data_IF_898568421442
#
_entry.id   IF_898568421442
#
_cell.length_a   1.000
_cell.length_b   1.000
_cell.length_c   1.000
_cell.angle_alpha   90.00
_cell.angle_beta   90.00
_cell.angle_gamma   90.00
#
_symmetry.space_group_name_H-M   'P 1'
#
loop_
_entity.id
_entity.type
_entity.pdbx_description
1 polymer ?
#
# COMPACT_ATOMS: atom_id res chain seq x y z
N UNK A 1 -1.23 18.10 25.27
CA UNK A 1 -2.36 18.58 24.10
C UNK A 1 -2.22 17.73 22.81
N UNK A 2 -1.18 16.94 22.72
CA UNK A 2 -1.33 15.99 21.53
C UNK A 2 -2.30 14.93 21.38
N UNK A 3 -2.42 14.42 22.35
CA UNK A 3 -3.80 13.19 22.30
C UNK A 3 -5.26 13.52 21.73
N UNK A 4 -5.23 14.79 22.00
CA UNK A 4 -6.79 15.71 21.87
C UNK A 4 -6.31 15.92 20.31
N UNK A 5 -5.43 16.03 19.15
CA UNK A 5 -5.42 16.45 17.91
C UNK A 5 -5.25 14.91 17.13
N UNK A 6 -4.87 13.85 17.78
CA UNK A 6 -5.04 12.57 17.34
C UNK A 6 -6.69 12.28 17.22
N UNK A 7 -7.30 12.11 18.41
CA UNK A 7 -8.79 12.32 18.49
C UNK A 7 -9.47 12.73 17.78
N UNK A 8 -9.61 14.15 17.34
CA UNK A 8 -10.17 14.99 16.76
C UNK A 8 -10.12 14.28 14.91
N UNK A 9 -8.81 13.67 13.89
CA UNK A 9 -8.49 13.77 13.13
C UNK A 9 -9.18 12.25 13.11
N UNK A 10 -8.94 10.92 14.14
CA UNK A 10 -9.70 10.12 13.63
C UNK A 10 -11.44 10.54 13.45
N UNK A 11 -11.85 10.93 14.59
CA UNK A 11 -13.74 11.95 14.45
C UNK A 11 -13.78 11.88 12.97
N UNK A 12 -12.81 13.15 12.23
CA UNK A 12 -13.42 13.73 11.15
C UNK A 12 -13.25 12.45 10.31
N UNK A 13 -11.91 11.91 10.04
CA UNK A 13 -11.95 10.78 9.14
C UNK A 13 -12.99 9.81 9.35
N UNK A 14 -13.49 9.67 10.44
CA UNK A 14 -14.82 8.38 10.68
C UNK A 14 -16.23 9.31 10.04
N UNK A 15 -15.82 10.20 10.18
CA UNK A 15 -17.13 10.92 10.01
C UNK A 15 -17.49 11.43 8.36
N UNK A 16 -16.56 11.67 7.90
CA UNK A 16 -15.82 11.27 6.44
C UNK A 16 -16.14 10.33 5.93
N UNK A 17 -15.58 8.78 6.19
CA UNK A 17 -15.80 7.40 5.45
C UNK A 17 -17.56 7.16 6.00
N UNK A 18 -18.03 7.77 7.13
CA UNK A 18 -19.65 7.67 7.23
C UNK A 18 -20.28 8.16 5.93
N UNK A 19 -19.79 8.96 5.50
CA UNK A 19 -20.59 10.28 4.74
C UNK A 19 -20.28 9.51 3.25
N UNK A 20 -19.51 8.99 3.12
CA UNK A 20 -19.27 8.26 1.75
C UNK A 20 -20.11 6.63 2.19
N UNK A 21 -20.36 5.68 3.07
CA UNK A 21 -20.62 4.92 3.27
C UNK A 21 -22.56 4.84 2.84
N UNK A 22 -22.98 6.37 3.48
CA UNK A 22 -24.41 7.05 3.36
C UNK A 22 -24.53 7.17 1.28
N UNK A 23 -23.09 7.51 1.15
CA UNK A 23 -23.31 7.81 -0.29
C UNK A 23 -23.37 6.39 -1.41
N UNK A 24 -22.82 5.71 -0.71
CA UNK A 24 -22.83 4.39 -1.49
C UNK A 24 -24.21 3.52 -1.38
N UNK A 25 -24.88 3.65 -0.01
CA UNK A 25 -25.76 3.06 0.10
C UNK A 25 -27.01 4.17 -0.52
N UNK A 26 -26.57 4.71 -1.31
CA UNK A 26 -27.73 5.21 -1.89
C UNK A 26 -28.08 5.45 -3.42
N UNK A 27 -26.66 4.44 -3.77
CA UNK A 27 -26.09 4.07 -4.93
C UNK A 27 -27.48 2.23 -4.94
N UNK A 28 -27.92 2.18 -3.85
CA UNK A 28 -28.91 0.84 -4.18
C UNK A 28 -30.32 1.14 -4.63
N UNK A 29 -30.48 2.44 -4.97
CA UNK A 29 -31.74 3.01 -5.53
C UNK A 29 -31.35 4.12 -6.72
N UNK A 30 -30.93 3.50 -7.59
CA UNK A 30 -30.35 4.61 -8.43
C UNK A 30 -31.47 5.50 -9.35
N UNK A 31 -32.86 5.03 -8.93
CA UNK A 31 -34.33 6.02 -9.25
C UNK A 31 -34.05 7.09 -8.75
N UNK A 32 -33.61 7.31 -7.38
CA UNK A 32 -34.07 8.28 -6.23
C UNK A 32 -32.70 9.38 -6.51
N UNK A 33 -31.41 9.24 -6.96
CA UNK A 33 -30.06 9.63 -7.08
C UNK A 33 -29.38 9.71 -8.38
N UNK A 34 -28.94 11.40 -8.53
CA UNK A 34 -28.15 11.36 -9.16
C UNK A 34 -26.86 10.80 -9.11
N UNK A 35 -26.53 9.38 -9.99
CA UNK A 35 -25.48 8.36 -9.62
C UNK A 35 -24.06 8.94 -9.75
N UNK A 36 -23.65 9.87 -10.96
CA UNK A 36 -22.47 10.41 -11.65
C UNK A 36 -22.28 11.00 -10.38
N UNK A 37 -23.61 12.16 -9.57
CA UNK A 37 -22.97 13.63 -8.92
C UNK A 37 -22.45 12.05 -7.31
N UNK A 38 -23.25 11.36 -7.08
CA UNK A 38 -22.91 10.81 -5.72
C UNK A 38 -21.28 9.99 -5.93
N UNK A 39 -21.31 9.73 -7.01
CA UNK A 39 -19.43 8.91 -7.18
C UNK A 39 -18.59 9.82 -7.04
N UNK A 40 -18.60 11.07 -8.06
CA UNK A 40 -17.73 12.41 -7.71
C UNK A 40 -17.78 12.84 -6.30
N UNK A 41 -18.72 12.82 -5.75
CA UNK A 41 -18.51 13.15 -4.05
C UNK A 41 -18.21 12.54 -3.09
N UNK A 42 -18.61 10.89 -3.38
CA UNK A 42 -17.99 9.95 -3.26
C UNK A 42 -16.27 9.81 -3.16
N UNK A 43 -15.75 9.70 -4.05
CA UNK A 43 -14.00 10.20 -4.77
C UNK A 43 -13.75 10.92 -4.14
N UNK A 44 -14.31 12.53 -4.04
CA UNK A 44 -13.59 13.55 -3.39
C UNK A 44 -13.57 13.15 -1.84
N UNK A 45 -14.52 12.65 -0.89
CA UNK A 45 -14.39 12.32 -0.07
C UNK A 45 -13.40 11.61 0.38
N UNK A 46 -13.34 10.35 -0.10
CA UNK A 46 -12.24 9.39 0.04
C UNK A 46 -11.12 10.25 0.01
N UNK A 47 -10.57 11.07 -1.38
CA UNK A 47 -9.65 11.98 -1.45
C UNK A 47 -9.54 12.11 -0.01
N UNK A 48 -10.52 13.26 0.50
CA UNK A 48 -9.98 13.80 1.67
C UNK A 48 -9.84 13.11 2.89
N UNK A 49 -10.08 11.77 2.71
CA UNK A 49 -10.00 11.38 4.46
C UNK A 49 -8.64 9.99 4.12
N UNK A 50 -8.24 10.17 2.86
CA UNK A 50 -7.02 9.77 2.38
C UNK A 50 -5.44 10.58 2.87
N UNK A 51 -5.72 12.14 2.21
CA UNK A 51 -5.27 12.96 2.67
C UNK A 51 -4.79 13.35 4.48
N UNK A 52 -5.84 12.98 5.23
CA UNK A 52 -6.15 13.40 6.67
C UNK A 52 -5.01 11.88 7.49
N UNK A 53 -5.45 10.58 6.89
CA UNK A 53 -5.16 9.46 7.26
C UNK A 53 -2.82 9.84 7.14
N UNK A 54 -2.95 10.66 5.67
CA UNK A 54 -1.53 10.86 5.82
C UNK A 54 -0.66 11.67 6.67
N UNK A 55 -1.54 12.64 6.47
CA UNK A 55 -1.24 13.98 7.62
C UNK A 55 -1.24 13.65 9.01
N UNK A 56 -1.98 12.67 9.53
CA UNK A 56 -1.97 11.91 10.97
C UNK A 56 -0.44 11.21 10.81
N UNK A 57 -0.13 10.58 9.96
CA UNK A 57 0.82 9.10 10.07
C UNK A 57 2.07 10.43 10.13
N UNK A 58 2.34 11.32 9.27
CA UNK A 58 3.45 12.19 9.65
C UNK A 58 3.36 12.73 10.59
N UNK A 59 2.40 13.23 11.63
CA UNK A 59 2.31 13.42 12.83
C UNK A 59 2.90 12.41 13.63
N UNK A 60 2.37 10.85 13.67
CA UNK A 60 2.56 9.86 14.34
C UNK A 60 4.24 9.50 13.93
N UNK A 61 4.61 9.77 12.74
CA UNK A 61 6.19 9.47 12.93
C UNK A 61 6.69 10.04 13.26
N UNK A 62 6.30 11.38 13.64
CA UNK A 62 7.38 12.20 14.61
C UNK A 62 7.48 11.88 15.84
N UNK A 63 6.48 11.20 16.61
CA UNK A 63 6.44 10.47 17.70
C UNK A 63 6.88 9.48 17.77
N UNK A 64 8.12 9.25 17.70
CA UNK A 64 9.20 8.00 17.61
C UNK A 64 8.57 6.76 18.69
N UNK A 65 7.72 5.82 18.36
CA UNK A 65 7.36 4.42 18.42
C UNK A 65 7.45 3.52 17.54
N UNK A 66 8.64 3.30 17.17
CA UNK A 66 9.38 1.91 16.36
C UNK A 66 9.03 0.81 17.53
N UNK A 67 7.53 0.69 16.61
CA UNK A 67 7.26 -0.84 16.65
C UNK A 67 8.46 -1.46 16.51
N UNK A 68 9.19 -2.40 17.20
CA UNK A 68 10.19 -3.42 16.83
C UNK A 68 9.69 -4.43 15.52
N UNK A 69 10.78 -4.37 14.65
CA UNK A 69 10.69 -5.44 13.22
C UNK A 69 10.05 -6.97 14.25
N UNK A 70 9.54 -7.05 13.30
CA UNK A 70 8.93 -8.56 13.95
C UNK A 70 9.13 -9.45 12.60
N UNK A 71 9.60 -10.71 12.61
CA UNK A 71 9.21 -12.01 11.77
C UNK A 71 8.05 -12.38 11.42
N UNK A 72 7.81 -11.87 10.02
CA UNK A 72 6.78 -12.58 9.35
C UNK A 72 7.33 -13.68 8.15
N UNK A 73 6.11 -13.97 7.41
CA UNK A 73 6.08 -14.36 6.27
C UNK A 73 5.25 -13.41 4.91
N UNK A 74 6.60 -13.34 3.93
CA UNK A 74 6.23 -11.83 3.22
C UNK A 74 5.21 -12.50 1.89
N UNK A 75 5.32 -13.69 2.24
CA UNK A 75 4.77 -14.15 0.48
C UNK A 75 2.95 -14.33 1.08
N UNK A 76 2.81 -14.58 2.36
CA UNK A 76 1.59 -14.39 3.13
C UNK A 76 0.84 -12.64 2.86
N UNK A 77 1.60 -12.16 3.07
CA UNK A 77 1.35 -10.61 3.00
C UNK A 77 1.16 -9.79 1.40
N UNK A 78 2.29 -10.77 0.66
CA UNK A 78 1.29 -10.44 -0.97
C UNK A 78 0.31 -11.09 -1.29
N UNK A 79 0.25 -12.04 -1.19
CA UNK A 79 -1.44 -12.94 -1.21
C UNK A 79 -2.20 -12.09 -0.82
N UNK A 80 -2.35 -11.59 0.74
CA UNK A 80 -3.22 -10.71 1.12
C UNK A 80 -3.81 -9.52 0.04
N UNK A 81 -2.53 -8.79 -0.47
CA UNK A 81 -2.75 -7.69 -1.13
C UNK A 81 -3.35 -8.17 -2.26
N UNK A 82 -2.75 -9.37 -3.03
CA UNK A 82 -3.16 -9.33 -4.55
C UNK A 82 -4.76 -9.61 -4.17
N UNK A 83 -5.15 -10.78 -3.40
CA UNK A 83 -6.70 -10.98 -2.93
C UNK A 83 -7.36 -9.96 -2.71
N UNK A 84 -6.95 -8.57 -2.09
CA UNK A 84 -8.12 -7.38 -1.80
C UNK A 84 -7.72 -6.77 -3.35
N UNK A 85 -6.65 -6.84 -4.00
CA UNK A 85 -6.79 -6.12 -5.74
C UNK A 85 -7.70 -6.72 -6.35
N UNK A 86 -7.33 -7.76 -6.75
CA UNK A 86 -7.94 -8.67 -7.47
C UNK A 86 -9.26 -8.05 -8.30
N UNK A 87 -10.24 -7.88 -7.11
CA UNK A 87 -11.25 -7.25 -8.08
C UNK A 87 -11.36 -6.29 -8.99
N UNK A 88 -10.51 -5.09 -8.70
CA UNK A 88 -10.51 -3.85 -8.84
C UNK A 88 -9.51 -3.83 -10.45
N UNK A 89 -8.95 -5.31 -10.58
CA UNK A 89 -7.83 -4.89 -11.92
C UNK A 89 -8.80 -5.10 -13.05
N UNK A 90 -9.01 -4.87 -14.07
CA UNK A 90 -9.43 -4.80 -15.14
C UNK A 90 -9.23 -6.37 -16.07
N UNK A 91 -10.21 -6.71 -16.48
CA UNK A 91 -10.60 -7.93 -17.21
C UNK A 91 -9.42 -8.45 -18.32
N UNK A 92 -8.60 -7.17 -18.78
CA UNK A 92 -8.16 -7.32 -20.06
C UNK A 92 -6.36 -7.45 -19.21
N UNK A 93 -6.14 -7.31 -18.01
CA UNK A 93 -5.00 -7.25 -17.36
C UNK A 93 -4.76 -8.98 -16.79
N UNK A 94 -3.88 -9.24 -16.73
CA UNK A 94 -3.14 -10.52 -16.05
C UNK A 94 -2.37 -10.16 -14.30
N UNK A 95 -2.71 -10.66 -13.09
CA UNK A 95 -1.66 -9.84 -12.26
C UNK A 95 -0.91 -11.33 -12.11
N UNK A 96 -0.53 -11.64 -11.73
CA UNK A 96 1.07 -12.78 -11.59
C UNK A 96 1.65 -12.53 -10.06
N UNK A 97 1.75 -13.40 -9.57
CA UNK A 97 3.14 -14.05 -8.65
C UNK A 97 3.94 -14.97 -8.99
N UNK A 98 5.01 -14.61 -9.03
CA UNK A 98 6.68 -15.85 -9.40
C UNK A 98 7.27 -15.94 -7.89
N UNK A 99 7.31 -16.83 -7.35
CA UNK A 99 7.66 -17.05 -6.28
C UNK A 99 6.67 -17.39 -5.01
N UNK A 100 6.38 -18.59 -4.58
CA UNK A 100 5.71 -19.17 -3.65
C UNK A 100 5.94 -19.95 -2.60
N UNK A 101 7.35 -20.31 -2.68
CA UNK A 101 7.78 -20.81 -1.19
C UNK A 101 7.40 -19.35 -0.17
N UNK A 102 7.26 -19.86 1.26
CA UNK A 102 7.53 -19.00 2.47
C UNK A 102 8.81 -18.42 2.35
N UNK A 103 8.55 -16.92 2.27
CA UNK A 103 9.95 -16.41 2.75
C UNK A 103 9.76 -15.60 4.06
N UNK A 104 10.93 -15.73 4.63
CA UNK A 104 10.43 -15.01 6.12
C UNK A 104 11.49 -12.93 6.08
N UNK A 105 10.72 -12.53 6.44
CA UNK A 105 11.38 -11.05 6.88
C UNK A 105 11.54 -10.56 8.11
N UNK A 106 12.39 -8.94 8.33
CA UNK A 106 12.32 -8.81 9.54
C UNK A 106 12.11 -7.51 9.23
N UNK A 107 10.43 -7.16 9.59
CA UNK A 107 9.83 -5.60 9.22
C UNK A 107 8.59 -5.60 9.92
N UNK A 108 7.90 -4.60 10.44
CA UNK A 108 6.74 -4.02 10.15
C UNK A 108 5.57 -4.83 9.40
N UNK A 109 5.04 -5.71 9.77
CA UNK A 109 4.29 -6.53 8.55
C UNK A 109 3.66 -5.18 7.84
N UNK A 110 2.47 -4.36 8.52
CA UNK A 110 1.32 -3.67 8.18
C UNK A 110 2.20 -2.42 7.56
N UNK A 111 3.64 -2.28 7.63
CA UNK A 111 3.94 -0.99 6.98
C UNK A 111 4.32 -1.55 5.69
N UNK A 112 5.02 -3.05 5.74
CA UNK A 112 5.09 -3.87 4.51
C UNK A 112 3.98 -3.83 3.65
N UNK A 113 2.67 -4.37 4.31
CA UNK A 113 1.28 -4.32 3.43
C UNK A 113 1.01 -3.38 3.06
N UNK A 114 1.53 -1.92 3.23
CA UNK A 114 1.07 -0.77 3.00
C UNK A 114 2.07 -0.11 1.84
N UNK A 115 2.91 -0.67 1.70
CA UNK A 115 4.10 -0.67 0.77
C UNK A 115 2.93 -1.58 -0.53
N UNK A 116 3.54 -2.54 -0.28
CA UNK A 116 3.26 -3.20 -1.36
C UNK A 116 1.51 -2.80 -2.23
N UNK A 117 0.61 -2.47 -0.92
CA UNK A 117 -1.09 -2.05 -1.52
C UNK A 117 -0.63 -1.17 -1.82
N UNK A 118 0.14 0.54 -2.06
CA UNK A 118 0.23 1.37 -2.19
C UNK A 118 1.13 1.27 -3.76
N UNK A 119 1.71 0.52 -4.02
CA UNK A 119 2.77 0.03 -5.62
C UNK A 119 2.28 -0.57 -6.05
N UNK A 120 1.16 -1.85 -6.11
CA UNK A 120 0.36 -2.72 -6.74
C UNK A 120 -0.63 -2.02 -6.96
N UNK A 121 -1.41 -1.11 -5.96
CA UNK A 121 -2.74 -0.42 -6.45
C UNK A 121 -2.35 0.81 -7.34
N UNK A 122 -0.78 1.74 -7.60
CA UNK A 122 -0.83 2.22 -8.69
C UNK A 122 -0.59 1.83 -9.94
N UNK A 123 0.22 0.43 -10.03
CA UNK A 123 0.43 -0.29 -11.61
C UNK A 123 -0.98 -0.45 -12.33
N UNK A 124 -2.22 -0.89 -11.16
CA UNK A 124 -3.81 -1.10 -11.39
C UNK A 124 -4.40 0.31 -12.04
N UNK A 125 -3.87 1.18 -10.93
CA UNK A 125 -4.27 2.50 -11.17
C UNK A 125 -4.08 2.82 -12.72
N UNK A 126 -2.71 2.68 -13.64
CA UNK A 126 -2.23 2.81 -14.34
C UNK A 126 -3.02 1.83 -15.85
N UNK A 127 -3.16 0.60 -15.27
CA UNK A 127 -3.39 -0.18 -16.02
C UNK A 127 -5.08 0.20 -16.55
N UNK A 128 -6.08 1.18 -15.43
CA UNK A 128 -7.56 1.15 -15.54
C UNK A 128 -7.22 2.59 -16.83
N UNK A 129 -5.90 3.32 -16.77
CA UNK A 129 -6.08 4.98 -17.67
C UNK A 129 -5.55 4.20 -18.49
N UNK A 130 -4.65 3.89 -18.78
CA UNK A 130 -3.65 3.87 -20.32
C UNK A 130 -4.46 2.85 -21.05
N UNK A 131 -5.09 1.88 -20.82
CA UNK A 131 -5.59 0.19 -21.85
C UNK A 131 -4.76 -0.69 -21.75
N UNK A 132 -3.03 -0.13 -21.85
CA UNK A 132 -2.46 -0.68 -22.37
C UNK A 132 -1.45 -1.86 -22.37
N UNK A 133 -1.65 -1.54 -20.44
CA UNK A 133 -1.01 -2.87 -19.59
C UNK A 133 -1.95 -3.85 -19.57
N UNK A 134 -1.13 -4.84 -19.92
CA UNK A 134 -0.99 -6.48 -20.23
C UNK A 134 -1.49 -7.59 -19.15
N UNK A 135 -0.34 -6.62 -18.11
CA UNK A 135 0.51 -7.39 -17.35
C UNK A 135 1.52 -6.61 -16.03
N UNK A 136 0.96 -7.48 -15.26
CA UNK A 136 1.13 -6.80 -13.52
C UNK A 136 1.90 -8.06 -12.97
N UNK A 137 2.99 -7.98 -12.73
CA UNK A 137 4.19 -9.26 -12.40
C UNK A 137 4.63 -8.82 -11.23
N UNK A 138 4.55 -9.40 -10.47
CA UNK A 138 5.06 -9.86 -8.92
C UNK A 138 6.47 -10.50 -9.05
N UNK A 139 7.46 -10.62 -8.17
CA UNK A 139 8.45 -11.71 -8.47
C UNK A 139 8.96 -11.01 -6.72
N UNK A 140 9.30 -12.75 -6.34
CA UNK A 140 10.00 -12.77 -4.88
C UNK A 140 10.87 -13.48 -4.53
N UNK A 141 12.05 -13.07 -4.63
CA UNK A 141 13.23 -13.72 -4.65
C UNK A 141 14.09 -13.38 -3.62
N UNK A 142 14.47 -14.63 -2.79
CA UNK A 142 15.33 -14.39 -1.84
C UNK A 142 16.98 -14.73 -1.75
N UNK A 143 17.98 -13.16 -1.90
CA UNK A 143 19.65 -13.57 -2.40
C UNK A 143 19.95 -13.50 -0.85
N UNK A 144 20.24 -14.57 -0.55
CA UNK A 144 21.31 -14.54 1.04
C UNK A 144 20.49 -14.02 2.33
N UNK A 145 20.82 -12.86 2.85
CA UNK A 145 20.57 -11.68 3.80
C UNK A 145 19.20 -10.76 3.35
N UNK A 146 18.92 -10.51 2.25
CA UNK A 146 18.21 -9.77 1.48
C UNK A 146 17.16 -10.85 0.81
N UNK A 147 15.59 -9.92 0.74
CA UNK A 147 14.76 -10.48 0.16
C UNK A 147 14.22 -9.11 -0.77
N UNK A 148 13.99 -9.70 -1.97
CA UNK A 148 14.26 -8.56 -3.20
C UNK A 148 12.23 -8.97 -3.84
N UNK A 149 12.07 -7.88 -4.19
CA UNK A 149 10.29 -8.22 -4.29
C UNK A 149 9.84 -6.83 -5.58
N UNK A 150 10.00 -7.67 -6.59
CA UNK A 150 9.63 -6.35 -7.90
C UNK A 150 8.30 -6.61 -8.12
N UNK A 151 8.15 -5.57 -8.68
CA UNK A 151 6.49 -5.12 -9.03
C UNK A 151 6.55 -4.46 -10.30
N UNK A 152 6.28 -5.31 -11.35
CA UNK A 152 6.60 -4.85 -12.78
C UNK A 152 5.21 -4.85 -13.60
N UNK A 153 4.50 -3.45 -14.10
CA UNK A 153 3.60 -3.24 -15.29
C UNK A 153 4.38 -3.27 -16.56
N UNK A 154 3.80 -3.58 -17.32
CA UNK A 154 4.14 -3.39 -19.35
C UNK A 154 3.18 -2.41 -19.58
N UNK A 155 3.48 -1.34 -19.00
CA UNK A 155 2.39 -0.12 -18.91
C UNK A 155 3.41 0.95 -20.14
N UNK A 156 3.21 1.96 -20.08
CA UNK A 156 3.68 3.10 -21.18
C UNK A 156 4.87 3.38 -20.32
N UNK A 157 5.38 3.55 -18.96
CA UNK A 157 6.55 3.87 -18.10
C UNK A 157 6.12 5.28 -17.87
N UNK A 158 7.27 6.03 -17.29
CA UNK A 158 6.66 6.83 -16.57
C UNK A 158 7.69 8.16 -17.29
N UNK A 159 7.48 8.89 -17.67
CA UNK A 159 7.94 10.55 -17.81
C UNK A 159 8.72 10.85 -17.09
N UNK A 160 10.00 11.43 -18.02
CA UNK A 160 11.45 11.95 -17.11
C UNK A 160 11.33 13.16 -15.96
N UNK A 161 10.27 13.80 -16.23
CA UNK A 161 9.90 14.63 -15.22
C UNK A 161 9.28 13.90 -13.72
N UNK A 162 8.36 13.06 -14.00
CA UNK A 162 7.92 12.51 -13.19
C UNK A 162 8.42 11.59 -12.42
N UNK A 163 9.49 10.86 -13.45
CA UNK A 163 10.58 9.91 -12.73
C UNK A 163 11.16 10.71 -11.38
N UNK A 164 11.98 12.40 -11.97
CA UNK A 164 12.63 12.77 -11.06
C UNK A 164 11.83 13.47 -9.36
N UNK A 165 10.48 12.91 -10.03
CA UNK A 165 9.85 13.92 -8.99
C UNK A 165 8.94 12.75 -7.81
N UNK A 166 8.81 11.34 -8.06
CA UNK A 166 8.37 9.73 -8.35
C UNK A 166 7.67 10.11 -6.90
N UNK A 167 8.48 10.55 -5.51
CA UNK A 167 8.35 10.31 -4.32
C UNK A 167 7.36 11.53 -3.55
N UNK A 168 7.67 12.68 -4.33
CA UNK A 168 7.20 13.92 -3.54
C UNK A 168 6.07 13.51 -3.67
N UNK A 169 5.26 14.10 -2.62
CA UNK A 169 3.70 14.53 -2.17
C UNK A 169 2.71 14.55 -2.90
N UNK A 170 2.04 14.72 -2.99
CA UNK A 170 1.07 15.69 -3.75
C UNK A 170 0.56 15.75 -4.73
N UNK A 171 1.35 14.88 -6.01
CA UNK A 171 1.29 14.64 -7.61
C UNK A 171 0.74 13.28 -7.96
N UNK A 172 -0.77 13.19 -8.55
CA UNK A 172 -1.03 11.72 -9.16
C UNK A 172 -0.86 11.89 -10.35
N UNK A 173 -0.65 11.58 -11.34
CA UNK A 173 -0.70 11.23 -12.58
C UNK A 173 -1.91 10.15 -13.55
N UNK A 174 -2.70 9.13 -12.19
CA UNK A 174 -3.20 8.38 -12.25
C UNK A 174 -4.99 8.83 -11.55
N UNK A 175 -4.73 10.24 -11.24
CA UNK A 175 -6.24 10.50 -11.03
C UNK A 175 -6.63 10.23 -9.36
N UNK A 176 -5.24 9.42 -8.91
CA UNK A 176 -5.25 9.15 -7.20
C UNK A 176 -4.97 10.69 -6.42
N UNK A 177 -4.52 10.14 -4.81
CA UNK A 177 -4.30 11.65 -4.26
C UNK A 177 -3.16 11.89 -4.29
N UNK A 178 -2.15 11.19 -5.07
CA UNK A 178 -0.49 11.66 -5.54
C UNK A 178 0.54 11.28 -3.71
N UNK A 179 -0.18 10.34 -2.84
CA UNK A 179 0.20 10.52 -1.50
C UNK A 179 0.59 8.60 -1.50
N UNK A 180 0.41 8.14 -2.52
CA UNK A 180 0.69 6.30 -2.26
C UNK A 180 2.36 5.82 -2.19
N UNK A 181 2.82 6.68 -3.20
CA UNK A 181 4.25 6.60 -3.32
C UNK A 181 5.22 7.17 -2.28
N UNK A 182 4.80 8.41 -2.06
CA UNK A 182 5.51 9.12 -1.01
C UNK A 182 5.22 8.02 0.52
N UNK A 183 4.19 7.70 0.77
CA UNK A 183 3.94 6.60 1.97
C UNK A 183 4.93 5.49 1.87
N UNK A 184 4.79 5.22 0.78
CA UNK A 184 5.24 3.44 0.45
C UNK A 184 6.89 3.92 1.01
N UNK A 185 7.53 4.88 0.55
CA UNK A 185 9.06 5.24 0.52
C UNK A 185 9.25 5.68 2.01
N UNK A 186 8.39 6.64 2.75
CA UNK A 186 8.49 6.67 3.97
C UNK A 186 8.47 5.62 4.70
N UNK A 187 7.60 4.51 4.46
CA UNK A 187 7.52 3.52 5.64
C UNK A 187 8.32 2.30 4.82
N UNK A 188 9.08 2.19 3.99
CA UNK A 188 9.75 1.69 3.69
C UNK A 188 11.40 2.02 4.36
N UNK A 189 11.72 3.45 4.15
CA UNK A 189 13.15 3.76 5.27
C UNK A 189 12.60 3.67 6.58
N UNK A 190 11.51 3.70 7.19
CA UNK A 190 11.22 3.39 8.90
C UNK A 190 11.45 2.07 9.10
N UNK A 191 11.32 0.73 8.06
CA UNK A 191 11.94 -0.13 8.02
C UNK A 191 13.14 -0.68 7.59
N UNK A 192 14.14 0.20 7.37
CA UNK A 192 15.25 -0.05 7.10
C UNK A 192 15.52 -0.87 5.43
N UNK A 193 14.03 -0.62 4.90
CA UNK A 193 14.20 -1.31 3.44
C UNK A 193 14.69 0.00 2.25
N UNK A 194 15.10 -0.91 1.26
CA UNK A 194 15.00 -0.06 0.34
C UNK A 194 14.13 0.16 -0.86
N UNK A 195 13.05 1.44 -1.50
CA UNK A 195 12.68 1.15 -2.59
C UNK A 195 13.05 1.88 -3.49
N UNK A 196 13.31 1.40 -4.78
CA UNK A 196 13.59 2.29 -5.24
C UNK A 196 12.92 2.17 -6.78
N UNK A 197 12.68 2.82 -7.94
CA UNK A 197 12.36 2.46 -9.32
C UNK A 197 13.69 2.09 -10.04
N UNK A 198 13.12 1.22 -10.77
CA UNK A 198 14.43 0.33 -11.50
C UNK A 198 14.23 0.24 -12.84
N UNK A 199 15.37 0.66 -13.82
CA UNK A 199 15.13 0.82 -14.72
C UNK A 199 14.31 -0.09 -15.60
N UNK A 200 13.52 0.26 -16.36
CA UNK A 200 12.97 -1.14 -17.42
C UNK A 200 12.95 -0.62 -18.72
N UNK A 201 12.98 -1.08 -19.72
CA UNK A 201 13.24 -1.41 -20.79
C UNK A 201 11.69 -0.52 -21.34
N UNK A 202 10.22 -1.32 -20.93
CA UNK A 202 9.06 -0.99 -20.63
C UNK A 202 8.17 -1.10 -19.92
N UNK A 203 7.34 -0.56 -19.24
CA UNK A 203 6.48 -0.09 -18.04
C UNK A 203 7.42 0.95 -17.06
N UNK A 204 6.73 -0.14 -15.66
CA UNK A 204 7.66 0.59 -14.70
C UNK A 204 7.56 -0.49 -13.50
N UNK A 205 8.90 -0.46 -12.92
CA UNK A 205 9.21 -1.51 -12.17
C UNK A 205 9.69 -0.67 -10.94
N UNK A 206 9.45 -1.00 -10.05
CA UNK A 206 9.72 -1.13 -8.68
C UNK A 206 10.31 -2.07 -7.84
N UNK A 207 11.16 -2.06 -6.77
CA UNK A 207 11.74 -2.65 -6.29
C UNK A 207 12.24 -2.32 -5.00
N UNK A 208 11.57 -3.57 -4.26
CA UNK A 208 11.65 -3.11 -2.69
C UNK A 208 12.75 -4.52 -2.02
N UNK A 209 13.69 -3.65 -1.41
CA UNK A 209 14.69 -4.74 -0.75
C UNK A 209 14.56 -4.92 0.97
N UNK A 210 14.55 -5.85 2.01
CA UNK A 210 14.49 -6.00 3.09
C UNK A 210 14.83 -7.00 3.49
N UNK A 211 15.47 -7.27 4.76
CA UNK A 211 16.09 -7.94 5.64
C UNK A 211 15.14 -9.28 5.24
N UNK A 212 16.16 -10.11 4.77
CA UNK A 212 15.92 -11.89 5.56
C UNK A 212 15.74 -12.17 6.85
N UNK A 213 14.75 -13.26 7.37
CA UNK A 213 14.51 -13.55 8.49
C UNK A 213 14.50 -15.36 8.61
N UNK A 214 15.48 -15.66 9.13
CA UNK A 214 14.68 -17.50 9.44
C UNK A 214 13.76 -17.44 10.27
N UNK A 215 13.31 -18.72 9.71
CA UNK A 215 11.95 -18.71 9.98
C UNK A 215 11.70 -19.50 11.20
N UNK A 216 12.63 -19.57 11.84
CA UNK A 216 12.98 -20.36 13.27
C UNK A 216 12.62 -18.86 14.80
N UNK A 217 13.15 -17.52 13.95
CA UNK A 217 13.00 -16.75 14.86
C UNK A 217 11.48 -15.98 15.03
N UNK A 218 10.37 -16.42 14.10
CA UNK A 218 9.12 -16.26 14.26
C UNK A 218 8.47 -17.08 15.27
N UNK A 219 8.56 -18.12 15.76
CA UNK A 219 8.45 -19.39 16.66
C UNK A 219 8.92 -18.48 17.78
N UNK A 220 9.43 -18.36 18.22
CA UNK A 220 10.38 -17.46 19.74
C UNK A 220 9.78 -16.14 19.59
N UNK A 221 9.13 -15.61 18.64
CA UNK A 221 8.70 -14.02 19.37
C UNK A 221 6.69 -14.21 19.75
N UNK A 222 6.09 -15.59 18.85
CA UNK A 222 4.93 -15.51 19.01
C UNK A 222 4.77 -16.12 20.79
N UNK A 223 5.49 -16.79 20.68
CA UNK A 223 5.56 -18.23 21.85
C UNK A 223 5.83 -17.15 23.36
N UNK A 224 6.92 -16.01 23.07
CA UNK A 224 6.61 -14.79 23.89
C UNK A 224 5.64 -14.21 24.48
N UNK A 225 4.96 -13.77 23.34
CA UNK A 225 4.00 -12.65 23.60
C UNK A 225 2.64 -13.56 23.85
N UNK A 226 2.52 -14.78 23.60
CA UNK A 226 1.56 -15.77 24.69
C UNK A 226 1.88 -15.60 26.05
N UNK A 227 3.35 -16.16 26.34
CA UNK A 227 3.44 -16.10 27.70
C UNK A 227 2.97 -15.16 28.43
N UNK A 228 3.45 -13.93 27.91
CA UNK A 228 3.19 -12.13 28.72
C UNK A 228 1.54 -12.11 28.64
N UNK A 229 0.61 -12.48 27.70
CA UNK A 229 -0.54 -12.13 28.23
C UNK A 229 -1.47 -13.35 29.25
N UNK A 230 -1.47 -14.88 29.11
CA UNK A 230 -1.60 -15.47 30.63
C UNK A 230 -1.31 -15.03 31.57
N UNK A 231 0.27 -13.66 32.25
CA UNK A 231 0.02 -13.53 33.02
C UNK A 231 0.00 -12.43 33.70
N UNK A 232 -0.29 -11.60 33.28
CA UNK A 232 -1.58 -10.58 33.50
C UNK A 232 -2.98 -10.94 33.70
#
# INVERSE_FOLDING_TARGET
>A
MESNAIAQWAHDIRNTLGTVALYLESLERPSLVDTDRVLARSDALLKKATSMCSDLMREAARCDTRIPPQVFDVTRTIEEVLGLIAPIVPAATTLSLAGSAPVYVAANAKDVFRILFNLIHNAVGVARTARTVRQIALTLEQNGPAVTIKIADDGPGLPEDVRARLFQSGRSTTGGTGFGLSIARELAERNGAILELSDSVRGTEFTIELRAADAKASYESASTTSAMSEAA
#
